data_IF_674621921094
#
_entry.id   IF_674621921094
#
_cell.length_a   1.000
_cell.length_b   1.000
_cell.length_c   1.000
_cell.angle_alpha   90.00
_cell.angle_beta   90.00
_cell.angle_gamma   90.00
#
_symmetry.space_group_name_H-M   'P 1'
#
loop_
_entity.id
_entity.type
_entity.pdbx_description
1 polymer ?
#
# COMPACT_ATOMS: atom_id res chain seq x y z
N UNK A 1 6.92 7.54 21.63
CA UNK A 1 8.39 6.93 22.05
C UNK A 1 7.69 5.20 21.67
N UNK A 2 7.92 4.23 20.22
CA UNK A 2 8.09 2.94 20.23
C UNK A 2 9.44 2.86 19.82
N UNK A 3 9.98 1.15 20.10
CA UNK A 3 11.25 1.30 20.36
C UNK A 3 11.36 0.86 18.31
N UNK A 4 12.55 1.16 18.15
CA UNK A 4 13.52 1.32 17.11
C UNK A 4 14.03 -0.23 17.40
N UNK A 5 13.32 -1.12 16.77
CA UNK A 5 13.79 -2.16 17.31
C UNK A 5 14.96 -2.61 16.09
N UNK A 6 16.15 -2.58 16.38
CA UNK A 6 17.77 -2.47 16.26
C UNK A 6 17.63 -3.86 15.15
N UNK A 7 16.71 -3.76 13.96
CA UNK A 7 16.77 -4.58 12.81
C UNK A 7 18.56 -5.06 12.31
N UNK A 8 18.94 -6.38 13.00
CA UNK A 8 20.04 -7.40 12.30
C UNK A 8 20.50 -6.67 10.88
N UNK A 9 21.36 -6.42 10.64
CA UNK A 9 21.85 -5.57 9.19
C UNK A 9 21.11 -6.67 8.24
N UNK A 10 20.10 -6.71 7.50
CA UNK A 10 19.51 -7.66 6.63
C UNK A 10 20.62 -7.89 5.41
N UNK A 11 20.62 -9.23 5.95
CA UNK A 11 21.45 -10.07 4.48
C UNK A 11 21.22 -9.41 3.01
N UNK A 12 22.09 -8.85 2.21
CA UNK A 12 21.40 -8.39 0.88
C UNK A 12 20.58 -9.37 -0.01
N UNK A 13 19.91 -9.25 -0.64
CA UNK A 13 19.08 -10.16 -1.87
C UNK A 13 19.95 -10.71 -2.74
N UNK A 14 20.60 -11.99 -3.04
CA UNK A 14 21.81 -12.61 -3.98
C UNK A 14 20.80 -12.45 -4.99
N UNK A 15 21.09 -12.64 -6.38
CA UNK A 15 20.99 -12.58 -7.80
C UNK A 15 19.64 -14.07 -7.89
N UNK A 16 19.76 -14.80 -7.25
CA UNK A 16 18.59 -15.22 -7.40
C UNK A 16 17.63 -15.31 -6.21
N UNK A 17 17.60 -14.48 -5.19
CA UNK A 17 16.39 -13.96 -4.74
C UNK A 17 15.53 -12.86 -5.45
N UNK A 18 16.75 -12.05 -6.35
CA UNK A 18 16.21 -11.21 -7.42
C UNK A 18 15.70 -11.63 -8.79
N UNK A 19 15.43 -12.10 -9.06
CA UNK A 19 14.80 -13.23 -10.24
C UNK A 19 13.39 -13.79 -9.10
N UNK A 20 13.71 -14.33 -7.92
CA UNK A 20 12.30 -14.66 -8.07
C UNK A 20 11.20 -13.80 -7.34
N UNK A 21 11.78 -12.33 -6.54
CA UNK A 21 10.97 -11.55 -6.61
C UNK A 21 10.93 -11.04 -7.81
N UNK A 22 11.29 -10.65 -8.79
CA UNK A 22 10.70 -10.17 -10.02
C UNK A 22 9.69 -11.08 -10.63
N UNK A 23 9.96 -12.10 -10.91
CA UNK A 23 9.06 -13.26 -11.11
C UNK A 23 7.95 -12.69 -10.60
N UNK A 24 7.40 -13.11 -9.20
CA UNK A 24 6.66 -13.20 -7.86
C UNK A 24 6.09 -11.38 -8.19
N UNK A 25 6.70 -10.72 -8.46
CA UNK A 25 6.22 -9.46 -8.95
C UNK A 25 5.30 -9.08 -10.07
N UNK A 26 5.76 -9.78 -10.68
CA UNK A 26 5.20 -9.45 -12.69
C UNK A 26 3.62 -10.66 -12.13
N UNK A 27 4.01 -11.34 -11.56
CA UNK A 27 2.79 -13.06 -11.42
C UNK A 27 2.74 -12.92 -10.05
N UNK A 28 2.12 -13.00 -9.28
CA UNK A 28 1.98 -13.33 -7.95
C UNK A 28 1.56 -14.27 -7.73
N UNK A 29 0.89 -15.42 -8.97
CA UNK A 29 0.45 -16.73 -9.20
C UNK A 29 1.36 -17.42 -9.40
N UNK A 30 2.37 -17.32 -10.34
CA UNK A 30 3.65 -18.17 -10.49
C UNK A 30 3.85 -19.18 -10.17
N UNK A 31 3.74 -20.45 -10.63
CA UNK A 31 4.06 -21.36 -10.13
C UNK A 31 5.82 -21.72 -8.98
N UNK A 32 5.79 -22.24 -8.43
CA UNK A 32 7.25 -23.20 -8.35
C UNK A 32 8.09 -23.88 -8.92
N UNK A 33 7.19 -24.46 -10.08
CA UNK A 33 8.26 -25.02 -11.10
C UNK A 33 8.68 -23.95 -11.87
N UNK A 34 7.56 -22.84 -12.27
CA UNK A 34 8.02 -21.82 -13.72
C UNK A 34 9.43 -21.25 -12.43
N UNK A 35 9.09 -20.93 -11.25
CA UNK A 35 10.07 -19.89 -10.55
C UNK A 35 11.10 -21.03 -10.50
N UNK A 36 11.23 -22.11 -10.45
CA UNK A 36 12.61 -23.04 -10.12
C UNK A 36 13.31 -22.87 -11.83
N UNK A 37 12.66 -23.08 -12.73
CA UNK A 37 12.97 -23.09 -14.17
C UNK A 37 13.67 -21.55 -14.46
N UNK A 38 13.24 -20.36 -13.99
CA UNK A 38 13.69 -19.25 -13.87
C UNK A 38 14.61 -19.34 -13.23
N UNK A 39 14.98 -19.74 -12.07
CA UNK A 39 16.08 -19.63 -11.19
C UNK A 39 17.21 -20.62 -11.67
N UNK A 40 17.14 -21.19 -11.92
CA UNK A 40 18.07 -22.44 -11.98
C UNK A 40 17.84 -23.57 -10.92
N UNK A 41 16.93 -23.68 -9.97
CA UNK A 41 17.06 -24.83 -9.47
C UNK A 41 16.23 -25.44 -8.92
N UNK A 42 15.87 -26.02 -7.97
CA UNK A 42 15.03 -26.90 -7.37
C UNK A 42 14.19 -26.45 -6.94
N UNK A 43 12.67 -27.38 -7.08
CA UNK A 43 11.14 -26.89 -6.92
C UNK A 43 11.46 -26.88 -5.32
N UNK A 44 12.14 -27.35 -4.69
CA UNK A 44 12.23 -27.46 -2.67
C UNK A 44 12.97 -26.32 -2.59
N UNK A 45 14.52 -26.20 -3.52
CA UNK A 45 14.95 -25.13 -2.99
C UNK A 45 14.31 -23.44 -3.12
N UNK A 46 13.57 -23.15 -4.11
CA UNK A 46 12.92 -21.91 -4.60
C UNK A 46 12.18 -22.23 -3.57
N UNK A 47 10.86 -22.90 -3.03
CA UNK A 47 9.79 -22.69 -2.25
C UNK A 47 10.81 -22.28 -0.79
N UNK A 48 11.92 -23.02 -0.13
CA UNK A 48 12.33 -22.38 0.79
C UNK A 48 12.93 -21.24 0.67
N UNK A 49 13.28 -20.79 -0.59
CA UNK A 49 13.73 -18.98 -0.40
C UNK A 49 12.79 -18.49 -0.81
N UNK A 50 11.57 -18.68 -1.14
CA UNK A 50 10.05 -18.05 -1.34
C UNK A 50 10.06 -17.54 0.02
N UNK A 51 9.98 -18.80 1.30
CA UNK A 51 9.20 -18.74 2.53
C UNK A 51 10.56 -17.62 3.13
N UNK A 52 11.37 -17.61 3.18
CA UNK A 52 12.98 -16.93 3.61
C UNK A 52 12.18 -15.82 2.94
N UNK A 53 11.86 -15.05 2.06
CA UNK A 53 11.80 -13.94 1.29
C UNK A 53 10.25 -13.10 2.18
N UNK A 54 9.33 -14.22 2.51
CA UNK A 54 8.48 -13.71 3.24
C UNK A 54 8.50 -13.39 4.51
N UNK A 55 9.38 -14.20 4.97
CA UNK A 55 9.72 -14.17 6.75
C UNK A 55 10.38 -12.69 6.99
N UNK A 56 11.60 -12.52 5.83
CA UNK A 56 12.26 -11.18 6.30
C UNK A 56 10.89 -10.03 5.59
N UNK A 57 9.95 -10.06 5.16
CA UNK A 57 9.43 -8.90 4.66
C UNK A 57 9.75 -8.60 3.63
N UNK A 58 10.32 -9.02 2.64
CA UNK A 58 10.60 -8.84 0.87
C UNK A 58 9.71 -9.19 0.06
N UNK A 59 8.74 -10.11 0.64
CA UNK A 59 7.51 -10.41 0.21
C UNK A 59 6.43 -9.99 1.18
N UNK A 60 5.62 -9.08 1.00
CA UNK A 60 4.89 -8.68 1.94
C UNK A 60 3.10 -9.11 1.56
N UNK A 61 3.00 -10.05 0.48
CA UNK A 61 1.89 -10.42 0.04
C UNK A 61 1.79 -10.84 -1.20
N UNK A 62 0.55 -11.33 -1.04
CA UNK A 62 0.02 -11.29 -2.53
C UNK A 62 -1.04 -11.04 -2.43
N UNK A 63 -1.98 -10.46 -3.38
CA UNK A 63 -2.97 -9.51 -3.24
C UNK A 63 -3.71 -9.67 -5.20
N UNK A 64 -5.18 -9.82 -5.51
CA UNK A 64 -5.54 -9.41 -6.87
C UNK A 64 -5.84 -8.01 -7.17
N UNK A 65 -5.30 -7.96 -8.00
CA UNK A 65 -5.73 -6.45 -8.62
C UNK A 65 -7.16 -6.19 -8.95
N UNK A 66 -7.91 -5.14 -8.49
CA UNK A 66 -9.53 -5.20 -8.70
C UNK A 66 -9.73 -3.90 -9.45
N UNK A 67 -10.31 -4.07 -10.71
CA UNK A 67 -10.94 -2.75 -11.50
C UNK A 67 -11.69 -2.09 -10.59
N UNK A 68 -11.64 -0.86 -9.73
CA UNK A 68 -12.38 0.23 -9.17
C UNK A 68 -13.76 0.11 -9.57
N UNK A 69 -14.19 0.61 -10.96
CA UNK A 69 -15.44 0.62 -11.65
C UNK A 69 -16.28 -0.49 -11.80
N UNK A 70 -15.42 -1.74 -12.06
CA UNK A 70 -16.17 -2.43 -11.72
C UNK A 70 -17.08 -3.25 -10.60
N UNK A 71 -16.86 -2.60 -9.71
CA UNK A 71 -17.11 -3.20 -8.13
C UNK A 71 -17.95 -1.43 -8.20
N UNK A 72 -17.69 -1.03 -8.82
CA UNK A 72 -19.14 0.51 -8.28
C UNK A 72 -17.98 1.49 -7.87
N UNK A 73 -16.93 1.58 -7.38
CA UNK A 73 -15.73 2.52 -7.19
C UNK A 73 -15.80 4.04 -8.16
N UNK A 74 -16.40 4.56 -8.78
CA UNK A 74 -16.19 4.92 -9.93
C UNK A 74 -15.32 6.61 -10.06
N UNK A 75 -15.12 7.32 -8.26
CA UNK A 75 -14.35 7.85 -8.20
C UNK A 75 -13.81 7.88 -7.33
N UNK A 76 -12.29 8.28 -7.37
CA UNK A 76 -11.13 8.57 -6.93
C UNK A 76 -10.59 9.74 -6.51
N UNK A 77 -10.01 10.13 -5.21
CA UNK A 77 -9.61 11.24 -4.67
C UNK A 77 -8.47 10.90 -3.66
N UNK A 78 -6.82 12.08 -4.32
CA UNK A 78 -6.28 12.05 -2.95
C UNK A 78 -7.02 13.10 -2.25
N UNK A 79 -6.93 12.86 -0.70
CA UNK A 79 -7.45 13.74 0.28
C UNK A 79 -6.16 13.92 1.60
N UNK A 80 -5.44 14.93 0.93
CA UNK A 80 -5.19 15.89 2.01
C UNK A 80 -5.14 15.91 3.57
N UNK A 81 -4.74 15.70 4.53
CA UNK A 81 -5.26 16.30 6.01
C UNK A 81 -4.14 17.01 6.55
N UNK A 82 -4.74 17.82 7.71
CA UNK A 82 -3.90 18.49 8.89
C UNK A 82 -4.94 18.57 9.86
N UNK A 83 -3.85 18.44 11.21
CA UNK A 83 -4.83 18.29 12.26
C UNK A 83 -4.77 20.01 12.32
N UNK A 84 -6.24 19.73 12.81
CA UNK A 84 -6.58 21.29 13.60
C UNK A 84 -5.95 22.16 14.78
N UNK A 85 -5.84 21.11 15.42
CA UNK A 85 -4.85 21.61 17.00
C UNK A 85 -3.62 20.47 16.88
N UNK A 86 -2.32 21.02 16.42
CA UNK A 86 -0.86 20.63 16.39
C UNK A 86 -0.63 20.35 18.22
N UNK A 87 -1.70 21.07 19.00
CA UNK A 87 -0.99 20.80 20.00
C UNK A 87 -1.62 18.85 20.75
N UNK A 88 -2.41 18.47 20.23
CA UNK A 88 -3.00 16.77 19.84
C UNK A 88 -2.12 16.06 19.49
N UNK A 89 -2.30 14.60 20.26
CA UNK A 89 -1.43 13.61 19.78
C UNK A 89 -1.65 13.60 18.12
N UNK A 90 -0.79 13.14 17.25
CA UNK A 90 -0.71 13.07 15.98
C UNK A 90 -1.55 11.34 15.69
N UNK A 91 -2.44 11.17 15.92
CA UNK A 91 -3.31 9.90 15.68
C UNK A 91 -4.19 9.60 14.74
N UNK A 92 -4.19 10.61 13.46
CA UNK A 92 -5.33 10.48 12.71
C UNK A 92 -5.48 9.61 11.87
N UNK A 93 -4.29 8.70 11.69
CA UNK A 93 -4.33 7.49 10.90
C UNK A 93 -5.02 6.27 11.51
N UNK A 94 -4.51 6.16 12.86
CA UNK A 94 -5.32 4.96 13.85
C UNK A 94 -6.20 5.47 13.68
N UNK A 95 -7.32 6.49 13.96
CA UNK A 95 -8.69 6.95 14.09
C UNK A 95 -9.08 6.72 12.27
N UNK A 96 -8.43 6.78 11.46
CA UNK A 96 -8.95 6.57 10.27
C UNK A 96 -9.00 5.28 9.56
N UNK A 97 -8.28 4.29 9.54
CA UNK A 97 -8.21 2.94 9.87
C UNK A 97 -8.96 2.45 9.28
N UNK A 98 -10.07 2.37 10.14
CA UNK A 98 -11.47 1.65 9.88
C UNK A 98 -12.31 1.87 8.71
N UNK A 99 -12.14 3.10 7.90
CA UNK A 99 -12.71 3.80 7.26
C UNK A 99 -12.75 2.75 5.59
N UNK A 100 -12.99 2.14 5.50
CA UNK A 100 -12.67 1.00 4.22
C UNK A 100 -12.53 2.20 3.01
N UNK A 101 -13.43 2.91 2.67
CA UNK A 101 -13.27 3.69 1.65
C UNK A 101 -11.77 4.47 1.39
N UNK A 102 -11.59 4.62 2.47
CA UNK A 102 -9.64 4.75 2.43
C UNK A 102 -8.50 3.45 2.40
N UNK A 103 -8.44 3.76 0.99
CA UNK A 103 -7.07 2.57 0.38
C UNK A 103 -5.96 2.76 0.97
N UNK A 104 -5.39 3.91 1.05
CA UNK A 104 -3.86 4.30 1.45
C UNK A 104 -4.00 5.56 2.13
N UNK A 105 -3.27 5.71 3.14
CA UNK A 105 -2.76 6.23 4.19
C UNK A 105 -1.30 7.01 4.16
N UNK A 106 -0.68 8.05 3.85
CA UNK A 106 0.70 8.65 3.72
C UNK A 106 0.91 9.64 4.50
N UNK A 107 1.93 9.70 5.39
CA UNK A 107 2.73 10.68 6.15
C UNK A 107 3.50 11.17 5.21
N UNK A 108 3.33 13.01 5.26
CA UNK A 108 4.12 13.43 3.78
C UNK A 108 4.78 14.83 4.84
N UNK A 109 5.78 14.80 4.02
CA UNK A 109 6.49 16.17 4.25
C UNK A 109 6.21 17.34 3.21
N UNK A 110 5.44 18.40 4.05
CA UNK A 110 4.98 19.62 3.34
C UNK A 110 3.97 20.17 4.30
N UNK A 111 2.90 21.23 3.64
CA UNK A 111 1.90 21.81 4.56
C UNK A 111 0.94 20.90 5.06
N UNK A 112 0.94 19.69 4.88
CA UNK A 112 -0.13 18.42 5.04
C UNK A 112 0.50 17.74 5.89
N UNK A 113 -0.23 16.93 6.81
CA UNK A 113 0.67 15.82 7.34
C UNK A 113 0.28 14.36 6.74
N UNK A 114 -0.57 14.42 6.11
CA UNK A 114 -0.86 12.89 5.61
C UNK A 114 -1.86 13.24 4.32
N UNK A 115 -1.79 12.26 3.37
CA UNK A 115 -2.38 12.59 2.36
C UNK A 115 -3.08 10.54 2.12
N UNK A 116 -4.11 10.48 1.93
CA UNK A 116 -5.14 9.37 1.79
C UNK A 116 -5.49 9.65 -0.15
N UNK A 117 -5.62 8.21 -0.24
CA UNK A 117 -6.18 7.84 -1.43
C UNK A 117 -7.18 7.10 -1.03
N UNK A 118 -8.17 7.50 -1.51
CA UNK A 118 -9.76 7.06 -1.22
C UNK A 118 -10.49 6.83 -2.93
N UNK A 119 -11.91 5.70 -2.79
CA UNK A 119 -12.77 5.36 -3.81
C UNK A 119 -13.86 4.83 -3.36
N UNK A 120 -14.26 6.50 -3.62
CA UNK A 120 -15.77 6.24 -3.52
C UNK A 120 -16.56 6.15 -4.66
N UNK A 121 -18.48 5.66 -4.70
CA UNK A 121 -19.12 5.52 -5.59
C UNK A 121 -19.47 6.67 -6.41
N UNK A 122 -19.84 7.98 -6.21
CA UNK A 122 -19.71 9.09 -6.46
C UNK A 122 -19.47 10.05 -5.69
N UNK A 123 -19.46 11.33 -6.88
CA UNK A 123 -19.10 12.54 -5.69
C UNK A 123 -19.96 13.29 -4.11
N UNK A 124 -21.30 12.53 -4.38
CA UNK A 124 -21.91 12.89 -3.23
C UNK A 124 -21.45 12.01 -1.86
N UNK A 125 -20.82 10.46 -2.33
CA UNK A 125 -20.42 10.04 -1.44
C UNK A 125 -19.17 10.31 -0.94
N UNK A 126 -18.20 11.11 -1.74
CA UNK A 126 -17.08 11.96 -1.12
C UNK A 126 -17.37 12.81 -0.07
N UNK A 127 -18.28 13.34 -0.31
CA UNK A 127 -18.69 14.70 0.68
C UNK A 127 -19.18 14.36 1.61
N UNK A 128 -19.79 13.19 2.13
CA UNK A 128 -20.30 12.41 2.85
C UNK A 128 -18.93 11.57 3.83
N UNK A 129 -18.11 11.36 2.71
CA UNK A 129 -16.58 10.57 3.24
C UNK A 129 -15.79 11.82 3.99
N UNK A 130 -15.55 12.84 3.05
CA UNK A 130 -14.97 14.04 3.72
C UNK A 130 -15.18 14.40 4.92
N UNK A 131 -16.59 14.87 4.94
CA UNK A 131 -17.17 14.78 6.40
C UNK A 131 -17.11 14.14 7.70
N UNK A 132 -17.24 12.61 7.28
CA UNK A 132 -16.92 11.32 8.40
C UNK A 132 -15.01 11.85 8.35
N UNK A 133 -14.17 12.16 7.63
CA UNK A 133 -12.66 12.37 8.14
C UNK A 133 -12.56 13.42 8.84
N UNK A 134 -13.23 14.14 8.52
CA UNK A 134 -12.94 15.74 9.46
C UNK A 134 -13.34 15.57 11.00
N UNK A 135 -14.82 15.08 11.00
CA UNK A 135 -15.26 14.51 12.11
C UNK A 135 -14.45 13.63 12.83
N UNK A 136 -14.19 12.51 12.52
CA UNK A 136 -13.63 11.06 13.05
C UNK A 136 -11.68 11.68 13.75
N UNK A 137 -11.30 12.07 12.59
CA UNK A 137 -10.13 12.68 13.41
C UNK A 137 -9.36 14.11 13.81
N UNK A 138 -10.54 14.80 14.03
CA UNK A 138 -10.45 16.55 13.64
C UNK A 138 -9.41 17.25 13.06
N UNK A 139 -9.72 17.09 12.18
CA UNK A 139 -8.53 17.36 10.74
C UNK A 139 -9.46 18.41 9.12
N UNK A 140 -8.65 19.30 8.81
CA UNK A 140 -9.22 20.20 7.66
C UNK A 140 -8.37 18.96 6.70
N UNK A 141 -9.43 18.99 5.39
CA UNK A 141 -9.13 18.37 4.45
C UNK A 141 -8.73 19.24 3.35
N UNK A 142 -8.34 18.39 2.48
CA UNK A 142 -7.94 19.49 0.87
C UNK A 142 -7.85 18.05 0.15
N UNK A 143 -9.13 18.18 -0.94
CA UNK A 143 -9.31 17.31 -2.07
C UNK A 143 -8.86 17.50 -3.23
N UNK A 144 -8.24 16.13 -3.89
CA UNK A 144 -8.36 16.55 -5.29
C UNK A 144 -8.34 15.51 -6.27
N UNK A 145 -9.33 15.59 -7.24
CA UNK A 145 -10.15 14.41 -7.38
C UNK A 145 -8.93 14.22 -8.72
N UNK A 146 -9.05 12.99 -9.12
CA UNK A 146 -8.25 11.69 -10.11
C UNK A 146 -9.32 11.81 -11.00
N UNK A 147 -9.20 13.00 -12.70
CA UNK A 147 -9.84 12.22 -13.42
C UNK A 147 -9.61 11.42 -14.36
N UNK A 148 -8.29 10.54 -14.49
CA UNK A 148 -7.84 9.66 -15.43
C UNK A 148 -6.49 9.41 -14.59
N UNK A 149 -6.36 7.64 -14.32
CA UNK A 149 -5.07 7.13 -13.74
C UNK A 149 -4.41 6.53 -15.24
N UNK A 150 -3.41 6.66 -16.03
CA UNK A 150 -2.18 6.55 -16.56
C UNK A 150 -2.02 4.97 -16.30
N UNK A 151 -1.25 4.72 -15.65
CA UNK A 151 -0.88 3.76 -14.52
C UNK A 151 -0.80 3.63 -13.04
N UNK A 152 -1.00 2.45 -12.11
CA UNK A 152 -1.10 2.92 -11.13
C UNK A 152 -0.69 1.20 -10.83
N UNK A 153 0.47 0.97 -9.31
CA UNK A 153 0.73 0.24 -8.78
C UNK A 153 2.09 -0.53 -9.62
N UNK A 154 2.71 0.17 -10.35
CA UNK A 154 4.22 -0.33 -10.89
C UNK A 154 4.53 -1.37 -9.46
N UNK A 155 4.85 -2.12 -10.09
CA UNK A 155 5.69 -2.73 -8.92
C UNK A 155 7.40 -2.32 -9.49
N UNK A 156 8.10 -2.13 -8.36
CA UNK A 156 9.24 -1.96 -7.72
C UNK A 156 9.97 -3.36 -8.28
N UNK A 157 10.59 -3.46 -9.44
CA UNK A 157 11.26 -4.61 -9.35
C UNK A 157 12.80 -4.24 -9.02
N UNK A 158 13.69 -5.13 -8.43
CA UNK A 158 15.12 -5.13 -8.58
C UNK A 158 16.24 -5.42 -9.25
#
# INVERSE_FOLDING_TARGET
VTADSERAPERPLDDVDRILVRELARDGRATLAHLAAKAGLSISAVQTRVRRLESRGVLTGYAARVNPESVGQMLSAFVAITPLDPSQPDDAPARLEHIDAIESCYSVAGEESYVLLVRVPSPRALEELLQLIRTTANVRTRSTIILQTFYDGRQLVP
#
